data_IF_459032846611
#
_entry.id   IF_459032846611
#
_cell.length_a   1.000
_cell.length_b   1.000
_cell.length_c   1.000
_cell.angle_alpha   90.00
_cell.angle_beta   90.00
_cell.angle_gamma   90.00
#
_symmetry.space_group_name_H-M   'P 1'
#
loop_
_entity.id
_entity.type
_entity.pdbx_description
1 polymer ?
#
# COMPACT_ATOMS: atom_id res chain seq x y z
N UNK A 1 29.91 80.65 28.56
CA UNK A 1 29.93 81.68 27.49
C UNK A 1 30.64 81.17 26.12
N UNK A 2 30.11 81.13 25.01
CA UNK A 2 30.33 80.47 23.63
C UNK A 2 30.66 78.88 23.07
N UNK A 3 29.27 78.63 22.50
CA UNK A 3 29.14 77.80 21.18
C UNK A 3 30.67 78.23 20.61
N UNK A 4 30.92 77.23 19.50
CA UNK A 4 31.37 76.71 17.89
C UNK A 4 30.74 75.21 17.68
N UNK A 5 29.65 75.43 16.51
CA UNK A 5 29.04 74.71 15.44
C UNK A 5 30.19 74.74 14.32
N UNK A 6 29.77 73.11 13.80
CA UNK A 6 29.95 72.97 12.35
C UNK A 6 30.57 72.99 11.68
N UNK A 7 31.42 72.28 10.45
CA UNK A 7 30.40 71.31 9.73
C UNK A 7 31.25 70.07 8.66
N UNK A 8 30.55 69.14 7.94
CA UNK A 8 31.66 68.17 7.03
C UNK A 8 32.01 68.92 6.44
N UNK A 9 32.63 68.74 5.38
CA UNK A 9 32.39 68.44 3.97
C UNK A 9 33.91 67.63 3.35
N UNK A 10 33.14 66.09 2.37
CA UNK A 10 33.77 65.59 1.52
C UNK A 10 35.29 65.50 1.25
N UNK A 11 35.99 64.38 0.67
CA UNK A 11 35.62 63.62 -0.43
C UNK A 11 36.50 62.02 -0.46
N UNK A 12 36.44 61.05 -0.96
CA UNK A 12 37.39 60.57 -1.44
C UNK A 12 38.68 59.49 -0.70
N UNK A 13 39.32 58.81 -0.79
CA UNK A 13 39.87 57.50 -1.78
C UNK A 13 39.72 55.95 -1.40
N UNK A 14 39.82 55.07 -2.18
CA UNK A 14 39.44 53.33 -2.17
C UNK A 14 40.78 52.59 -1.34
N UNK A 15 40.30 51.91 -0.75
CA UNK A 15 41.15 50.20 -0.94
C UNK A 15 41.56 49.61 0.72
N UNK A 16 41.45 48.70 0.70
CA UNK A 16 41.92 47.34 1.22
C UNK A 16 40.80 47.29 3.07
N UNK A 17 40.04 46.32 2.42
CA UNK A 17 39.77 45.08 3.68
C UNK A 17 39.41 43.76 2.96
N UNK A 18 40.63 42.50 3.68
CA UNK A 18 40.48 41.48 2.76
C UNK A 18 39.37 40.45 3.40
N UNK A 19 39.17 39.37 1.81
CA UNK A 19 38.69 37.89 2.16
C UNK A 19 38.15 37.54 3.56
N UNK A 20 37.05 37.36 3.99
CA UNK A 20 36.63 36.01 4.59
C UNK A 20 35.68 35.82 3.54
N UNK A 21 36.23 35.09 2.49
CA UNK A 21 35.15 34.14 2.19
C UNK A 21 35.59 32.63 2.96
N UNK A 22 33.96 32.38 3.67
CA UNK A 22 33.51 31.67 4.36
C UNK A 22 33.60 30.34 3.42
N UNK A 23 34.48 29.79 3.14
CA UNK A 23 34.49 28.26 2.95
C UNK A 23 33.31 27.53 3.33
N UNK A 24 31.92 27.71 3.00
CA UNK A 24 31.47 26.12 3.60
C UNK A 24 31.36 24.98 2.78
N UNK A 25 32.38 24.82 3.15
CA UNK A 25 32.71 23.17 2.90
C UNK A 25 31.35 22.56 3.06
N UNK A 26 30.63 22.33 1.73
CA UNK A 26 29.86 21.59 1.66
C UNK A 26 29.85 20.00 1.66
N UNK A 27 30.26 19.51 3.12
CA UNK A 27 30.06 18.13 3.54
C UNK A 27 29.27 17.68 2.35
N UNK A 28 29.72 16.34 2.04
CA UNK A 28 29.13 15.62 0.77
C UNK A 28 28.35 14.91 1.72
N UNK A 29 26.89 14.98 1.65
CA UNK A 29 25.82 14.30 1.78
C UNK A 29 26.19 13.11 1.95
N UNK A 30 26.42 12.26 3.04
CA UNK A 30 27.18 10.72 3.30
C UNK A 30 25.94 9.95 2.32
N UNK A 31 26.20 9.43 1.31
CA UNK A 31 25.47 8.17 0.77
C UNK A 31 24.43 7.80 1.74
N UNK A 32 23.20 8.03 1.43
CA UNK A 32 22.28 7.11 2.41
C UNK A 32 22.50 5.50 2.19
N UNK A 33 22.70 4.63 1.39
CA UNK A 33 22.83 3.66 1.02
C UNK A 33 24.58 3.30 1.22
N UNK A 34 24.90 2.50 2.27
CA UNK A 34 25.97 2.12 3.03
C UNK A 34 25.85 0.44 3.25
N UNK A 35 26.44 -0.25 2.21
CA UNK A 35 26.71 -1.70 2.40
C UNK A 35 27.42 -2.10 3.54
N UNK A 36 27.05 -3.25 4.63
CA UNK A 36 28.20 -3.80 5.26
C UNK A 36 28.72 -4.83 5.01
N UNK A 37 29.31 -5.77 5.41
CA UNK A 37 30.66 -6.59 5.35
C UNK A 37 30.07 -7.96 6.02
N UNK A 38 29.00 -8.31 6.49
CA UNK A 38 28.15 -9.66 6.75
C UNK A 38 27.81 -10.34 5.80
N UNK A 39 28.47 -9.95 3.89
CA UNK A 39 27.84 -11.51 3.35
C UNK A 39 29.24 -11.97 2.52
N UNK A 40 29.04 -12.85 2.46
CA UNK A 40 30.03 -13.66 1.70
C UNK A 40 30.79 -12.55 0.31
N UNK A 41 30.07 -12.62 -0.44
CA UNK A 41 30.39 -11.57 -1.27
C UNK A 41 29.44 -10.07 -1.34
N UNK A 42 30.46 -9.37 -0.86
CA UNK A 42 29.38 -8.07 -0.03
C UNK A 42 28.52 -6.74 -1.52
N UNK A 43 27.73 -6.17 -1.02
CA UNK A 43 26.84 -5.53 -1.79
C UNK A 43 27.99 -4.72 -2.01
N UNK A 44 27.75 -3.99 -3.38
CA UNK A 44 28.63 -3.11 -4.00
C UNK A 44 27.67 -1.70 -4.12
N UNK A 45 28.01 -0.63 -3.89
CA UNK A 45 26.96 0.74 -4.07
C UNK A 45 28.03 1.39 -4.38
N UNK A 46 27.69 2.38 -5.79
CA UNK A 46 28.16 3.81 -6.79
C UNK A 46 27.35 4.28 -6.33
N UNK A 47 27.55 5.24 -6.58
CA UNK A 47 26.39 6.78 -6.51
C UNK A 47 27.10 7.61 -7.72
N UNK A 48 26.45 7.35 -8.85
CA UNK A 48 26.64 8.13 -10.53
C UNK A 48 25.23 8.88 -10.61
N UNK A 49 25.62 10.28 -10.58
CA UNK A 49 24.43 11.25 -10.83
C UNK A 49 23.75 10.99 -9.86
N UNK A 50 22.27 10.77 -10.29
CA UNK A 50 21.43 10.87 -9.66
C UNK A 50 20.63 8.93 -9.02
N UNK A 51 21.46 8.34 -9.32
CA UNK A 51 21.56 6.81 -9.39
C UNK A 51 22.22 6.39 -8.47
N UNK A 52 21.93 5.62 -7.24
CA UNK A 52 22.77 4.85 -6.45
C UNK A 52 22.73 3.45 -7.04
N UNK A 53 23.37 3.10 -7.95
CA UNK A 53 23.72 1.69 -8.28
C UNK A 53 24.22 0.55 -7.32
N UNK A 54 23.57 -0.27 -7.16
CA UNK A 54 23.37 -1.37 -6.48
C UNK A 54 23.91 -2.82 -7.20
N UNK A 55 25.00 -3.19 -7.27
CA UNK A 55 25.61 -4.50 -7.69
C UNK A 55 26.32 -5.27 -6.50
N UNK A 56 26.62 -6.42 -7.25
CA UNK A 56 27.29 -7.65 -6.33
C UNK A 56 25.76 -8.56 -5.54
N UNK A 57 26.76 -8.39 -3.76
CA UNK A 57 26.20 -9.02 -3.09
C UNK A 57 25.80 -10.58 -3.46
N UNK A 58 25.51 -11.44 -2.65
CA UNK A 58 25.86 -13.27 -2.75
C UNK A 58 24.63 -13.68 -2.99
N UNK A 59 24.81 -13.99 -4.66
CA UNK A 59 23.31 -15.26 -4.69
C UNK A 59 23.87 -16.91 -4.68
N UNK A 60 22.71 -17.13 -4.11
CA UNK A 60 22.92 -18.74 -3.72
C UNK A 60 21.26 -19.29 -4.25
N UNK A 61 21.75 -19.49 -5.42
CA UNK A 61 20.61 -20.26 -6.34
C UNK A 61 19.88 -19.56 -7.28
N UNK A 62 18.45 -19.17 -6.70
CA UNK A 62 17.33 -18.54 -7.11
C UNK A 62 17.13 -17.03 -6.36
N UNK A 63 18.11 -17.25 -4.93
CA UNK A 63 18.18 -15.77 -4.21
C UNK A 63 19.39 -15.19 -4.47
N UNK A 64 18.95 -14.00 -4.44
CA UNK A 64 20.66 -12.79 -4.03
C UNK A 64 19.99 -12.06 -2.81
N UNK A 65 21.48 -12.29 -2.27
CA UNK A 65 21.32 -11.58 -0.23
C UNK A 65 22.27 -10.24 -1.06
N UNK A 66 21.66 -8.90 -0.13
CA UNK A 66 22.17 -7.62 -0.12
C UNK A 66 22.02 -7.54 1.16
N UNK A 67 22.66 -6.83 2.08
CA UNK A 67 23.23 -6.06 3.09
C UNK A 67 23.57 -4.63 3.32
N UNK A 68 22.62 -4.25 3.90
CA UNK A 68 23.07 -2.33 4.04
C UNK A 68 23.28 -2.58 5.82
N UNK A 69 24.10 -1.42 6.15
CA UNK A 69 24.05 -0.60 7.46
C UNK A 69 23.26 0.33 7.25
N UNK A 70 23.22 0.93 6.21
CA UNK A 70 21.47 2.21 5.85
C UNK A 70 21.10 1.87 4.92
N UNK A 71 19.83 2.22 4.42
CA UNK A 71 19.47 2.03 3.00
C UNK A 71 18.05 3.29 3.39
N UNK A 72 18.37 4.45 2.74
CA UNK A 72 17.53 5.12 2.47
C UNK A 72 17.61 5.87 1.10
N UNK A 73 16.84 6.12 0.52
CA UNK A 73 16.80 6.92 -0.82
C UNK A 73 16.20 8.17 -0.82
N UNK A 74 16.72 8.93 -0.99
CA UNK A 74 16.54 11.34 -0.95
C UNK A 74 15.42 11.26 -2.16
N UNK A 75 14.48 11.83 -2.18
CA UNK A 75 13.74 12.32 -3.27
C UNK A 75 14.63 12.60 -4.95
N UNK A 76 13.93 12.41 -5.90
CA UNK A 76 14.78 12.22 -7.14
C UNK A 76 16.23 11.71 -7.13
N UNK A 77 15.78 10.74 -6.21
CA UNK A 77 17.10 9.58 -6.34
C UNK A 77 16.72 7.90 -6.59
N UNK A 78 17.18 7.46 -7.20
CA UNK A 78 17.06 5.93 -7.56
C UNK A 78 18.12 5.33 -7.01
N UNK A 79 17.90 4.19 -6.12
CA UNK A 79 17.82 2.78 -5.90
C UNK A 79 18.14 1.90 -6.55
N UNK A 80 19.03 1.78 -7.64
CA UNK A 80 18.56 0.65 -8.68
C UNK A 80 19.56 -0.44 -8.42
N UNK A 81 19.18 -1.61 -7.82
CA UNK A 81 19.48 -2.91 -8.06
C UNK A 81 20.08 -3.69 -9.41
N UNK A 82 21.46 -3.75 -10.09
CA UNK A 82 21.75 -3.81 -11.31
C UNK A 82 22.00 -5.04 -11.29
N UNK A 83 22.68 -5.58 -12.99
CA UNK A 83 23.08 -6.52 -13.32
C UNK A 83 22.72 -7.96 -12.64
N UNK A 84 21.54 -8.15 -12.54
CA UNK A 84 20.25 -8.82 -11.96
C UNK A 84 20.53 -10.24 -12.84
N UNK A 85 21.02 -11.67 -12.54
CA UNK A 85 21.28 -12.49 -12.89
C UNK A 85 19.14 -13.21 -13.27
N UNK A 86 18.89 -13.44 -14.67
CA UNK A 86 17.61 -13.63 -15.00
C UNK A 86 17.12 -14.93 -14.40
N UNK A 87 18.14 -15.65 -13.60
CA UNK A 87 17.43 -16.79 -12.59
C UNK A 87 17.24 -16.58 -11.74
N UNK A 88 17.51 -15.14 -11.31
CA UNK A 88 17.20 -14.76 -9.68
C UNK A 88 15.56 -14.73 -9.59
N UNK A 89 15.01 -15.34 -8.72
CA UNK A 89 13.52 -15.32 -8.19
C UNK A 89 13.32 -13.99 -7.21
N UNK A 90 14.11 -14.26 -6.22
CA UNK A 90 14.23 -13.12 -5.21
C UNK A 90 15.30 -12.58 -4.66
N UNK A 91 15.03 -11.20 -4.54
CA UNK A 91 16.11 -9.98 -3.99
C UNK A 91 16.03 -9.87 -2.47
N UNK A 92 16.78 -10.35 -1.45
CA UNK A 92 16.59 -10.43 -0.25
C UNK A 92 17.77 -8.56 0.55
N UNK A 93 17.18 -7.44 0.68
CA UNK A 93 17.57 -6.57 1.25
C UNK A 93 17.40 -6.70 2.61
N UNK A 94 18.53 -6.57 3.27
CA UNK A 94 18.41 -6.11 4.87
C UNK A 94 19.21 -5.18 5.42
N UNK A 95 18.71 -4.48 6.21
CA UNK A 95 19.35 -3.58 7.12
C UNK A 95 19.96 -3.51 8.49
N UNK A 96 21.15 -3.57 8.55
CA UNK A 96 21.53 -4.14 9.63
C UNK A 96 22.13 -2.98 10.99
N UNK A 97 22.51 -1.90 10.71
CA UNK A 97 22.00 -0.62 10.92
C UNK A 97 21.14 -0.25 12.43
N UNK A 98 20.81 0.66 13.02
CA UNK A 98 19.85 1.48 13.57
C UNK A 98 18.81 2.24 13.27
N UNK A 99 19.33 2.81 11.92
CA UNK A 99 18.84 3.73 11.59
C UNK A 99 17.28 3.40 10.70
N UNK A 100 16.23 4.20 10.65
CA UNK A 100 15.27 4.22 10.00
C UNK A 100 15.22 4.22 8.57
N UNK A 101 15.03 3.45 7.39
CA UNK A 101 15.06 3.45 5.85
C UNK A 101 13.90 5.00 5.75
N UNK A 102 14.44 5.84 5.07
CA UNK A 102 13.57 6.84 4.20
C UNK A 102 13.45 6.66 3.10
N UNK A 103 12.74 6.22 2.03
CA UNK A 103 12.15 5.95 0.86
C UNK A 103 11.73 6.95 0.11
N UNK A 104 12.24 8.43 -0.40
CA UNK A 104 11.17 9.68 -0.98
C UNK A 104 12.15 9.79 -2.31
N UNK A 105 12.41 8.41 -2.93
CA UNK A 105 12.80 8.31 -4.11
C UNK A 105 12.50 6.37 -4.55
N UNK A 106 13.07 6.12 -6.26
CA UNK A 106 12.60 5.18 -6.76
C UNK A 106 13.47 4.14 -6.45
N UNK A 107 13.24 2.81 -6.17
CA UNK A 107 13.74 1.23 -5.86
C UNK A 107 13.20 0.58 -7.14
N UNK A 108 14.20 0.21 -8.20
CA UNK A 108 14.43 -0.31 -8.89
C UNK A 108 14.92 -1.28 -9.19
N UNK A 109 14.59 -2.44 -9.88
CA UNK A 109 15.63 -3.62 -10.23
C UNK A 109 15.92 -4.00 -11.77
N UNK A 110 16.66 -4.06 -12.28
CA UNK A 110 17.26 -4.20 -13.22
C UNK A 110 18.22 -5.80 -13.87
N UNK A 111 18.24 -6.26 -14.96
CA UNK A 111 18.60 -7.17 -15.24
C UNK A 111 19.44 -7.12 -15.89
N UNK A 112 20.91 -7.82 -16.44
CA UNK A 112 22.34 -7.12 -17.49
C UNK A 112 22.05 -6.69 -18.54
N UNK A 113 20.85 -6.83 -19.50
CA UNK A 113 20.77 -6.25 -20.48
C UNK A 113 20.04 -4.73 -20.02
N UNK A 114 19.42 -4.90 -18.88
CA UNK A 114 18.72 -3.24 -18.99
C UNK A 114 17.45 -3.19 -18.40
N UNK A 115 16.79 -4.60 -18.69
CA UNK A 115 14.80 -4.66 -18.31
C UNK A 115 14.91 -4.75 -17.06
N UNK A 116 13.78 -4.60 -16.90
CA UNK A 116 13.07 -4.75 -15.82
C UNK A 116 13.26 -5.97 -14.82
N UNK A 117 13.61 -6.39 -13.87
CA UNK A 117 13.89 -7.80 -13.51
C UNK A 117 12.64 -8.16 -13.00
N UNK A 118 12.14 -9.10 -13.40
CA UNK A 118 11.05 -9.77 -12.76
C UNK A 118 11.18 -10.59 -11.34
N UNK A 119 12.33 -10.65 -10.43
CA UNK A 119 12.48 -10.65 -9.51
C UNK A 119 11.66 -10.13 -8.74
N UNK A 120 11.37 -11.14 -7.50
CA UNK A 120 10.36 -10.34 -6.27
C UNK A 120 11.73 -9.57 -5.22
N UNK A 121 11.48 -8.42 -4.55
CA UNK A 121 12.28 -7.70 -3.54
C UNK A 121 11.71 -7.49 -2.65
N UNK A 122 12.51 -7.92 -1.69
CA UNK A 122 12.43 -7.85 0.04
C UNK A 122 12.86 -6.70 0.65
N UNK A 123 12.52 -5.77 1.59
CA UNK A 123 13.00 -5.13 2.32
C UNK A 123 12.85 -5.42 3.70
N UNK A 124 13.87 -5.32 4.60
CA UNK A 124 13.76 -5.13 5.47
C UNK A 124 14.55 -4.48 6.35
N UNK A 125 13.46 -3.81 7.25
CA UNK A 125 14.80 -3.19 8.65
C UNK A 125 13.81 -2.99 9.59
N UNK A 126 14.22 -3.51 10.83
CA UNK A 126 13.64 -3.86 12.40
C UNK A 126 13.35 -2.37 12.92
N UNK A 127 13.79 -1.04 12.18
CA UNK A 127 13.85 -0.02 12.91
C UNK A 127 12.80 1.20 12.30
N UNK A 128 12.30 0.33 11.22
CA UNK A 128 10.99 0.94 10.25
C UNK A 128 11.38 1.19 9.18
N UNK A 129 10.04 1.97 8.62
CA UNK A 129 9.98 2.28 6.89
C UNK A 129 9.22 3.48 6.70
N UNK A 130 9.90 4.12 6.00
CA UNK A 130 8.87 5.73 5.71
C UNK A 130 9.23 5.30 4.47
N UNK A 131 8.36 5.45 3.93
CA UNK A 131 7.61 5.84 2.08
C UNK A 131 7.27 7.36 2.35
N UNK A 132 8.08 8.48 1.71
CA UNK A 132 7.84 9.89 1.25
C UNK A 132 6.61 10.11 -0.26
N UNK A 133 6.31 10.88 -0.19
CA UNK A 133 5.63 11.61 -1.20
C UNK A 133 5.75 10.75 -2.88
N UNK A 134 7.63 10.83 -2.75
CA UNK A 134 7.99 10.73 -4.19
C UNK A 134 8.40 9.45 -4.34
N UNK A 135 7.94 8.48 -3.31
CA UNK A 135 8.65 7.37 -3.54
C UNK A 135 7.46 6.47 -4.24
N UNK A 136 8.69 5.47 -5.11
CA UNK A 136 8.23 4.73 -6.36
C UNK A 136 8.81 3.21 -6.35
N UNK A 137 8.20 2.74 -6.93
CA UNK A 137 9.08 1.26 -7.34
C UNK A 137 8.91 0.94 -9.14
N UNK A 138 10.33 0.48 -9.54
CA UNK A 138 10.03 -0.13 -10.90
C UNK A 138 10.96 -1.39 -10.90
N UNK A 139 10.05 -2.44 -10.62
CA UNK A 139 10.35 -3.82 -9.89
C UNK A 139 9.14 -4.93 -10.85
N UNK A 140 9.56 -5.62 -11.27
CA UNK A 140 8.64 -6.27 -12.53
C UNK A 140 7.83 -7.92 -11.50
N UNK A 141 8.38 -8.13 -9.89
CA UNK A 141 7.74 -9.30 -9.35
C UNK A 141 7.42 -8.12 -8.49
N UNK A 142 6.76 -8.93 -7.37
CA UNK A 142 6.50 -8.78 -6.24
C UNK A 142 7.45 -7.87 -4.91
N UNK A 143 6.31 -6.94 -4.44
CA UNK A 143 7.29 -6.21 -3.57
C UNK A 143 7.39 -6.53 -2.15
N UNK A 144 8.06 -6.74 -0.67
CA UNK A 144 7.88 -6.74 0.40
C UNK A 144 8.65 -5.91 1.01
N UNK A 145 8.08 -4.96 1.61
CA UNK A 145 8.66 -4.03 2.91
C UNK A 145 8.16 -4.59 4.52
N UNK A 146 8.66 -5.41 5.22
CA UNK A 146 8.60 -5.47 6.59
C UNK A 146 10.16 -4.65 7.70
N UNK A 147 9.53 -4.84 9.04
CA UNK A 147 10.09 -4.35 10.03
C UNK A 147 10.64 -5.65 10.92
N UNK A 148 10.34 -6.98 10.50
CA UNK A 148 10.81 -8.14 10.61
C UNK A 148 12.26 -8.36 10.96
N UNK A 149 12.77 -8.93 11.97
CA UNK A 149 14.11 -9.20 12.31
C UNK A 149 14.76 -10.02 11.50
N UNK A 150 14.28 -11.39 11.15
CA UNK A 150 14.76 -12.12 9.84
C UNK A 150 13.20 -12.54 9.24
N UNK A 151 14.09 -13.17 8.19
CA UNK A 151 13.38 -14.26 6.76
C UNK A 151 14.08 -15.72 7.37
N UNK A 152 12.88 -16.80 7.54
CA UNK A 152 13.45 -17.82 7.71
C UNK A 152 13.40 -18.72 6.66
N UNK A 153 13.37 -19.74 6.24
CA UNK A 153 13.87 -20.70 5.37
C UNK A 153 13.39 -21.68 5.39
N UNK A 154 12.92 -22.58 4.58
CA UNK A 154 12.59 -24.03 4.79
C UNK A 154 13.39 -24.77 4.98
N UNK A 155 14.84 -24.74 4.69
CA UNK A 155 15.89 -25.27 5.70
C UNK A 155 16.31 -25.13 6.83
N UNK A 156 15.64 -24.14 7.45
CA UNK A 156 16.09 -23.81 8.55
C UNK A 156 17.10 -22.49 8.95
N UNK A 157 17.66 -22.18 7.80
CA UNK A 157 18.51 -21.51 7.71
C UNK A 157 17.52 -19.51 8.08
N UNK A 158 18.59 -18.68 8.71
CA UNK A 158 17.65 -17.39 8.84
C UNK A 158 18.83 -16.14 8.02
N UNK A 159 18.10 -15.65 7.13
CA UNK A 159 18.72 -13.93 7.12
C UNK A 159 18.14 -12.76 7.71
N UNK A 160 18.83 -12.72 9.17
CA UNK A 160 18.79 -11.64 10.02
C UNK A 160 19.48 -10.64 9.93
N UNK A 161 18.40 -9.56 10.64
CA UNK A 161 18.55 -8.25 10.10
C UNK A 161 19.34 -7.48 11.28
N UNK A 162 19.01 -8.25 12.86
CA UNK A 162 19.65 -7.81 13.99
C UNK A 162 20.48 -8.39 14.87
N UNK A 163 20.96 -9.90 14.17
CA UNK A 163 22.02 -10.65 14.77
C UNK A 163 22.49 -10.88 13.52
N UNK A 164 23.05 -10.46 12.30
CA UNK A 164 23.84 -10.59 11.21
C UNK A 164 25.66 -11.20 11.09
N UNK A 165 25.23 -12.72 10.68
CA UNK A 165 26.47 -13.69 10.45
C UNK A 165 27.86 -12.70 9.74
N UNK A 166 28.91 -12.50 9.99
CA UNK A 166 29.86 -12.46 8.87
C UNK A 166 30.04 -12.84 7.82
N UNK A 167 29.91 -14.76 8.33
CA UNK A 167 29.71 -15.27 6.92
C UNK A 167 28.52 -16.49 6.94
N UNK A 168 27.37 -15.80 6.54
CA UNK A 168 26.05 -16.51 7.24
C UNK A 168 26.35 -18.28 6.19
N UNK A 169 25.73 -19.14 5.71
CA UNK A 169 25.05 -20.11 5.36
C UNK A 169 23.83 -19.56 4.57
N UNK A 170 24.18 -19.18 3.49
CA UNK A 170 22.88 -18.56 2.61
C UNK A 170 22.28 -20.15 1.54
N UNK A 171 21.19 -19.93 1.87
CA UNK A 171 20.60 -21.15 0.85
C UNK A 171 19.87 -21.25 -0.29
N UNK A 172 19.96 -21.73 -0.88
CA UNK A 172 19.08 -21.82 -1.93
C UNK A 172 17.32 -22.19 -2.64
N UNK A 173 16.76 -22.82 -0.98
CA UNK A 173 15.54 -23.06 -0.32
C UNK A 173 14.33 -21.61 -0.09
N UNK A 174 13.48 -21.63 -0.73
CA UNK A 174 12.30 -20.20 -0.69
C UNK A 174 12.19 -20.02 0.87
N UNK A 175 12.28 -18.97 0.55
CA UNK A 175 11.52 -18.06 1.93
C UNK A 175 9.99 -18.41 2.79
N UNK A 176 9.60 -19.05 3.72
CA UNK A 176 8.53 -19.74 4.42
C UNK A 176 8.42 -18.80 5.63
N UNK A 177 9.01 -17.84 6.40
CA UNK A 177 8.66 -16.94 7.33
C UNK A 177 9.24 -15.36 7.75
N UNK A 178 8.79 -14.99 8.32
CA UNK A 178 8.82 -13.40 8.84
C UNK A 178 8.68 -13.54 10.03
N UNK A 179 10.05 -13.47 11.15
CA UNK A 179 10.66 -13.52 12.20
C UNK A 179 10.49 -12.16 13.14
N UNK A 180 9.48 -11.73 13.58
CA UNK A 180 9.27 -10.35 14.46
C UNK A 180 10.32 -10.53 15.54
N UNK A 181 10.28 -9.53 15.51
CA UNK A 181 10.63 -9.29 17.08
C UNK A 181 10.27 -8.82 18.18
N UNK A 182 10.11 -8.15 19.62
CA UNK A 182 9.18 -7.99 20.47
C UNK A 182 8.34 -6.28 20.07
N UNK A 183 9.55 -5.54 19.46
CA UNK A 183 9.32 -4.57 19.41
C UNK A 183 9.05 -3.58 17.69
N UNK A 184 8.52 -3.91 16.89
CA UNK A 184 8.66 -3.86 14.97
C UNK A 184 8.70 -2.49 14.90
N UNK A 185 9.52 -2.01 14.05
CA UNK A 185 9.34 -0.70 13.41
C UNK A 185 8.22 -0.15 13.46
N UNK A 186 7.65 0.80 13.01
CA UNK A 186 6.69 1.56 12.68
C UNK A 186 6.77 1.63 10.91
N UNK A 187 5.60 1.03 9.75
CA UNK A 187 5.89 1.33 8.76
C UNK A 187 4.98 2.66 8.32
N UNK A 188 5.65 3.35 7.72
CA UNK A 188 4.55 4.52 7.15
C UNK A 188 4.71 5.08 5.65
N UNK A 189 3.53 4.52 4.85
CA UNK A 189 3.64 5.44 3.66
C UNK A 189 2.52 6.33 3.47
N UNK A 190 3.07 7.12 2.52
CA UNK A 190 2.95 8.73 2.09
C UNK A 190 3.11 8.86 0.53
N UNK A 191 3.77 7.43 0.06
CA UNK A 191 3.76 7.61 -1.55
C UNK A 191 2.68 7.74 -2.16
N UNK A 192 2.57 8.92 -2.77
CA UNK A 192 1.35 9.82 -4.06
C UNK A 192 2.05 10.60 -4.76
N UNK A 193 2.11 9.70 -5.99
CA UNK A 193 2.94 10.34 -7.26
C UNK A 193 1.91 10.61 -8.34
N UNK A 194 1.28 11.42 -8.31
CA UNK A 194 0.51 12.51 -9.80
C UNK A 194 1.61 12.83 -10.60
N UNK A 195 2.10 12.10 -11.69
CA UNK A 195 3.15 12.67 -12.65
C UNK A 195 2.00 12.78 -13.79
N UNK A 196 1.59 14.13 -14.05
CA UNK A 196 1.90 14.76 -14.80
C UNK A 196 2.70 14.68 -15.85
N UNK A 197 4.15 13.59 -15.98
CA UNK A 197 4.68 13.59 -17.20
C UNK A 197 4.39 12.55 -17.98
N UNK A 198 3.73 12.89 -18.66
CA UNK A 198 3.81 12.36 -20.14
C UNK A 198 4.53 10.97 -20.62
N UNK A 199 5.14 9.95 -19.97
CA UNK A 199 5.76 8.78 -19.79
C UNK A 199 4.98 7.60 -19.35
N UNK A 200 4.37 6.99 -20.54
CA UNK A 200 3.80 5.83 -20.37
C UNK A 200 4.50 4.47 -19.79
N UNK A 201 4.42 3.39 -18.74
CA UNK A 201 5.02 2.79 -18.13
C UNK A 201 4.95 1.54 -19.53
N UNK A 202 6.22 1.15 -20.18
CA UNK A 202 6.18 0.62 -21.44
C UNK A 202 6.67 -0.91 -20.96
N UNK A 203 6.46 -2.02 -21.42
CA UNK A 203 6.66 -3.29 -21.78
C UNK A 203 8.10 -3.67 -22.25
N UNK A 204 8.43 -4.90 -21.60
CA UNK A 204 10.06 -5.07 -22.25
C UNK A 204 10.41 -4.91 -23.79
N UNK A 205 8.96 -4.35 -24.34
CA UNK A 205 9.37 -4.39 -25.84
C UNK A 205 8.97 -2.51 -26.00
N UNK A 206 8.85 -1.59 -25.00
CA UNK A 206 9.04 -0.48 -25.01
C UNK A 206 7.42 0.23 -25.67
N UNK A 207 6.26 -0.55 -25.67
CA UNK A 207 5.01 -0.65 -26.15
C UNK A 207 4.30 -0.39 -24.88
N UNK A 208 3.36 0.82 -24.72
CA UNK A 208 2.33 0.86 -23.74
C UNK A 208 1.72 -0.35 -22.86
N UNK A 209 1.87 -0.67 -21.63
CA UNK A 209 0.89 -1.64 -21.32
C UNK A 209 -0.59 -1.56 -21.95
N UNK A 210 -1.11 -2.61 -22.87
CA UNK A 210 -2.12 -2.53 -23.17
C UNK A 210 -3.38 -2.40 -21.86
N UNK A 211 -4.76 -1.58 -22.43
CA UNK A 211 -5.93 -1.08 -21.84
C UNK A 211 -6.90 -2.31 -21.30
N UNK A 212 -7.72 -2.11 -20.52
CA UNK A 212 -9.21 -1.26 -20.68
C UNK A 212 -9.70 -0.17 -19.48
N UNK A 213 -9.48 1.15 -19.49
CA UNK A 213 -9.25 1.55 -18.16
C UNK A 213 -10.07 3.33 -18.56
N UNK A 214 -10.94 3.61 -18.86
CA UNK A 214 -11.26 4.43 -19.44
C UNK A 214 -12.04 5.74 -18.58
N UNK A 215 -12.12 5.20 -17.22
CA UNK A 215 -12.18 6.25 -16.01
C UNK A 215 -10.80 6.64 -14.78
N UNK A 216 -9.73 6.05 -15.19
CA UNK A 216 -8.47 6.09 -15.26
C UNK A 216 -7.55 7.32 -15.85
N UNK A 217 -8.44 8.32 -17.04
CA UNK A 217 -7.93 9.11 -18.29
C UNK A 217 -6.97 10.29 -17.55
N UNK A 218 -7.43 10.29 -16.07
CA UNK A 218 -6.51 11.29 -15.68
C UNK A 218 -5.46 11.24 -14.03
N UNK A 219 -5.07 9.61 -13.84
CA UNK A 219 -3.79 9.33 -13.03
C UNK A 219 -3.80 8.09 -12.98
N UNK A 220 -2.42 8.05 -14.47
CA UNK A 220 -1.98 6.27 -14.45
C UNK A 220 -0.77 5.97 -13.36
N UNK A 221 -1.19 6.38 -11.86
CA UNK A 221 0.71 6.16 -11.34
C UNK A 221 -0.22 6.76 -9.35
N UNK A 222 -0.90 5.91 -8.64
CA UNK A 222 -0.90 5.81 -7.41
C UNK A 222 0.23 5.05 -6.56
N UNK A 223 0.90 5.99 -5.99
CA UNK A 223 1.60 5.28 -4.74
C UNK A 223 2.73 4.41 -4.94
N UNK A 224 2.88 3.20 -4.05
CA UNK A 224 4.06 2.30 -4.33
C UNK A 224 3.23 1.01 -5.60
N UNK A 225 3.37 0.95 -6.27
CA UNK A 225 2.94 0.06 -7.39
C UNK A 225 3.87 -0.64 -7.98
N UNK A 226 2.98 -1.98 -8.12
CA UNK A 226 3.81 -3.29 -8.67
C UNK A 226 3.33 -3.59 -9.58
N UNK A 227 4.10 -4.48 -10.78
CA UNK A 227 3.44 -5.24 -12.20
C UNK A 227 2.05 -6.13 -11.93
N UNK A 228 1.15 -6.28 -13.05
CA UNK A 228 -0.19 -6.93 -12.54
C UNK A 228 0.17 -8.23 -12.17
N UNK A 229 -0.77 -8.78 -11.85
CA UNK A 229 -1.27 -9.94 -10.56
C UNK A 229 -0.06 -10.21 -10.12
N UNK A 230 1.12 -9.44 -9.42
CA UNK A 230 1.95 -9.33 -8.37
C UNK A 230 1.88 -9.30 -6.46
N UNK A 231 1.98 -8.86 -5.55
CA UNK A 231 1.65 -8.52 -4.24
C UNK A 231 2.44 -7.93 -4.30
N UNK A 232 2.07 -6.75 -2.79
CA UNK A 232 2.84 -5.46 -2.47
C UNK A 232 2.46 -6.21 -1.09
N UNK A 233 3.64 -5.70 -0.02
CA UNK A 233 3.31 -6.13 1.27
C UNK A 233 3.61 -5.58 2.55
N UNK A 234 3.16 -4.79 2.91
CA UNK A 234 3.42 -3.90 4.37
C UNK A 234 3.70 -4.62 5.14
N UNK A 235 4.42 -5.38 6.32
CA UNK A 235 3.98 -5.76 7.44
C UNK A 235 5.39 -5.44 8.42
N UNK A 236 4.88 -4.93 9.33
CA UNK A 236 5.66 -4.16 10.49
C UNK A 236 4.66 -3.66 11.82
N UNK A 237 5.41 -3.10 12.31
CA UNK A 237 4.87 -2.18 13.77
C UNK A 237 3.57 -1.62 13.72
N UNK A 238 3.26 -0.37 13.69
CA UNK A 238 2.27 0.21 13.52
C UNK A 238 2.24 0.70 11.75
N UNK A 239 1.38 0.42 11.25
CA UNK A 239 1.29 0.78 9.70
C UNK A 239 0.25 2.10 9.97
N UNK A 240 0.97 2.66 8.98
CA UNK A 240 0.19 4.41 8.82
C UNK A 240 0.10 5.09 7.13
N UNK A 241 -0.82 4.92 6.48
CA UNK A 241 -1.33 5.87 5.44
C UNK A 241 -1.84 7.43 5.15
N UNK A 242 -0.74 8.49 5.92
CA UNK A 242 -1.38 9.65 5.34
C UNK A 242 -1.32 10.37 4.07
N UNK A 243 -1.94 10.03 3.20
CA UNK A 243 -2.07 10.41 1.69
C UNK A 243 -1.61 9.39 0.68
N UNK A 244 -0.96 7.65 1.69
CA UNK A 244 -0.50 7.13 0.37
C UNK A 244 -0.56 5.96 0.04
N UNK A 245 -1.12 5.68 -1.22
CA UNK A 245 -1.26 4.57 -2.32
C UNK A 245 -0.36 3.47 -2.70
N UNK A 246 -0.97 2.23 -2.13
CA UNK A 246 -0.46 1.14 -2.60
C UNK A 246 -1.38 0.28 -4.04
N UNK A 247 -0.79 0.54 -5.11
CA UNK A 247 -1.67 -0.48 -6.04
C UNK A 247 -0.63 -1.73 -6.73
N UNK A 248 -1.74 -2.67 -6.70
CA UNK A 248 -1.10 -4.19 -7.20
C UNK A 248 -2.26 -4.47 -8.50
N UNK A 249 -2.19 -4.26 -9.16
CA UNK A 249 -3.36 -4.38 -10.70
C UNK A 249 -3.87 -6.10 -10.53
N UNK A 250 -5.01 -6.52 -10.64
CA UNK A 250 -5.39 -7.90 -10.48
C UNK A 250 -4.52 -8.59 -9.18
N UNK A 251 -3.45 -8.71 -8.55
CA UNK A 251 -2.74 -8.88 -7.30
C UNK A 251 -2.80 -8.64 -6.40
N UNK A 252 -2.42 -8.47 -5.04
CA UNK A 252 -2.66 -8.75 -4.00
C UNK A 252 -1.80 -7.65 -3.39
N UNK A 253 -2.62 -7.19 -2.18
CA UNK A 253 -2.12 -5.88 -1.31
C UNK A 253 -2.06 -6.74 0.02
N UNK A 254 -1.46 -6.82 0.58
CA UNK A 254 -1.21 -7.62 2.09
C UNK A 254 -0.36 -6.59 3.08
N UNK A 255 -1.66 -6.00 4.13
CA UNK A 255 -0.95 -4.89 5.14
C UNK A 255 -1.36 -5.65 6.35
N UNK A 256 -0.39 -5.94 7.44
CA UNK A 256 -0.45 -6.06 8.39
C UNK A 256 0.16 -5.29 9.41
N UNK A 257 0.11 -5.30 10.56
CA UNK A 257 0.73 -4.34 11.78
C UNK A 257 0.39 -5.72 13.44
N UNK A 258 1.78 -5.73 13.21
CA UNK A 258 2.34 -6.81 14.56
C UNK A 258 2.79 -5.78 15.74
N UNK A 259 2.20 -6.40 17.10
CA UNK A 259 2.63 -5.24 18.00
C UNK A 259 3.15 -5.87 18.89
N UNK A 260 4.17 -7.54 18.60
CA UNK A 260 5.06 -8.17 19.40
C UNK A 260 5.57 -9.37 18.68
N UNK A 261 6.37 -9.86 19.29
CA UNK A 261 7.44 -10.96 18.67
C UNK A 261 6.64 -12.20 18.16
N UNK A 262 6.62 -12.76 16.89
CA UNK A 262 5.88 -13.72 16.40
C UNK A 262 6.07 -14.29 15.15
N UNK A 263 5.82 -14.95 14.22
CA UNK A 263 6.23 -15.89 12.24
C UNK A 263 5.30 -15.60 12.42
N UNK A 264 5.17 -14.79 10.99
CA UNK A 264 4.36 -14.68 9.86
C UNK A 264 5.05 -15.87 9.01
N UNK A 265 4.13 -16.65 8.54
CA UNK A 265 4.47 -17.97 7.04
C UNK A 265 4.49 -17.10 6.11
N UNK A 266 4.76 -17.34 5.27
CA UNK A 266 5.18 -16.72 4.03
C UNK A 266 4.63 -18.36 2.77
N UNK A 267 3.79 -17.85 2.30
CA UNK A 267 3.61 -19.02 1.02
C UNK A 267 3.50 -18.22 -0.22
N UNK A 268 4.56 -18.50 -1.12
CA UNK A 268 4.17 -18.34 -2.60
C UNK A 268 3.35 -19.11 -3.32
N UNK A 269 2.62 -18.14 -4.35
CA UNK A 269 1.67 -18.79 -5.19
C UNK A 269 1.52 -17.88 -6.34
N UNK A 270 0.56 -18.07 -7.41
CA UNK A 270 0.83 -17.66 -8.82
C UNK A 270 0.64 -16.35 -9.11
N UNK A 271 -0.01 -15.47 -7.97
CA UNK A 271 -0.14 -14.36 -7.78
C UNK A 271 0.73 -13.36 -6.76
N UNK A 272 2.09 -14.44 -6.66
CA UNK A 272 3.16 -13.65 -5.56
C UNK A 272 3.24 -14.48 -4.62
N UNK A 273 2.86 -13.67 -3.09
CA UNK A 273 2.80 -14.42 -1.74
C UNK A 273 1.60 -13.96 -1.06
N UNK A 274 1.28 -15.17 0.10
CA UNK A 274 0.03 -14.75 1.10
C UNK A 274 1.02 -15.60 2.22
N UNK A 275 0.17 -14.81 3.39
CA UNK A 275 0.91 -14.16 4.68
C UNK A 275 -0.36 -15.15 5.86
N UNK A 276 0.27 -16.05 6.46
CA UNK A 276 -0.27 -16.37 7.40
C UNK A 276 0.09 -16.16 8.89
N UNK A 277 -1.01 -16.02 10.05
CA UNK A 277 -0.25 -14.78 11.34
C UNK A 277 -0.30 -15.66 12.68
N UNK A 278 -0.99 -17.11 12.35
CA UNK A 278 -1.03 -17.99 13.47
C UNK A 278 -1.86 -17.37 14.47
N UNK A 279 -2.15 -17.99 15.21
CA UNK A 279 -3.48 -17.70 16.31
C UNK A 279 -2.79 -17.03 17.92
N UNK A 280 -1.48 -17.09 17.82
CA UNK A 280 -0.91 -16.28 18.93
C UNK A 280 -0.17 -14.97 18.57
N UNK A 281 -0.32 -14.16 16.89
CA UNK A 281 0.22 -12.72 17.21
C UNK A 281 -0.50 -11.68 18.65
N UNK A 282 0.35 -11.12 18.60
CA UNK A 282 -0.19 -9.32 18.75
C UNK A 282 -0.09 -8.65 17.61
N UNK A 283 -1.00 -8.06 17.68
CA UNK A 283 -1.28 -7.19 16.91
C UNK A 283 -1.51 -5.14 17.00
N UNK A 284 -1.34 -4.58 16.04
CA UNK A 284 -0.94 -3.15 16.32
C UNK A 284 -1.88 -2.68 15.67
N UNK A 285 -1.57 -0.49 15.34
CA UNK A 285 -2.81 -0.29 14.65
C UNK A 285 -2.49 -0.16 12.88
N UNK A 286 -3.15 -0.82 12.41
CA UNK A 286 -3.48 0.44 10.78
C UNK A 286 -4.25 1.71 10.85
N UNK A 287 -3.92 2.57 10.07
CA UNK A 287 -4.67 3.82 10.09
C UNK A 287 -4.21 4.15 8.53
N UNK A 288 -5.65 4.21 8.10
CA UNK A 288 -5.85 5.03 6.36
C UNK A 288 -6.79 6.20 6.20
N UNK A 289 -5.91 7.03 6.22
CA UNK A 289 -6.07 8.64 5.99
C UNK A 289 -5.91 9.06 4.47
N UNK A 290 -7.13 9.45 3.85
CA UNK A 290 -6.83 10.15 2.34
C UNK A 290 -5.73 8.95 1.74
N UNK A 291 -6.29 7.47 1.95
CA UNK A 291 -5.49 6.57 1.61
C UNK A 291 -5.99 5.78 0.30
N UNK A 292 -5.07 5.06 -0.47
CA UNK A 292 -6.14 3.79 -1.67
C UNK A 292 -5.34 3.04 -1.51
N UNK A 293 -5.82 2.02 -1.33
CA UNK A 293 -5.16 0.60 -1.82
C UNK A 293 -5.83 -0.11 -2.19
N UNK A 294 -5.57 -0.70 -3.76
CA UNK A 294 -6.16 -0.63 -5.30
C UNK A 294 -5.57 -1.74 -5.86
N UNK A 295 -6.11 -2.69 -6.17
CA UNK A 295 -6.14 -4.67 -7.00
C UNK A 295 -6.87 -4.10 -7.85
N UNK A 296 -7.42 -3.05 -8.15
CA UNK A 296 -8.43 -3.13 -9.75
C UNK A 296 -7.86 -3.70 -10.72
N UNK A 297 -8.37 -4.49 -11.47
CA UNK A 297 -8.07 -4.60 -12.63
C UNK A 297 -9.00 -5.47 -13.22
N UNK A 298 -8.46 -6.27 -14.74
CA UNK A 298 -9.21 -6.91 -15.39
C UNK A 298 -9.47 -8.16 -15.09
N UNK A 299 -8.59 -8.93 -13.56
CA UNK A 299 -9.29 -9.77 -13.12
C UNK A 299 -9.26 -9.78 -11.60
N UNK A 300 -9.62 -10.51 -11.15
CA UNK A 300 -9.96 -10.66 -9.35
C UNK A 300 -8.38 -9.96 -9.11
N UNK A 301 -8.36 -9.02 -8.51
CA UNK A 301 -7.30 -8.82 -7.49
C UNK A 301 -7.48 -8.93 -5.45
N UNK A 302 -6.82 -9.00 -4.74
CA UNK A 302 -6.86 -9.20 -3.53
C UNK A 302 -6.40 -8.32 -2.30
N UNK A 303 -7.34 -7.75 -1.38
CA UNK A 303 -6.37 -7.16 -0.10
C UNK A 303 -6.84 -7.67 0.65
N UNK A 304 -5.66 -7.92 1.62
CA UNK A 304 -5.63 -8.34 3.63
C UNK A 304 -5.58 -7.51 4.37
N UNK A 305 -6.14 -6.93 5.07
CA UNK A 305 -5.86 -6.52 6.04
C UNK A 305 -5.91 -7.02 8.00
N UNK A 306 -4.66 -6.99 8.62
CA UNK A 306 -4.61 -7.75 9.91
C UNK A 306 -4.07 -6.77 10.54
N UNK A 307 -4.51 -6.21 11.83
CA UNK A 307 -4.40 -5.21 12.49
C UNK A 307 -5.35 -5.61 14.12
N UNK A 308 -5.08 -5.23 15.17
CA UNK A 308 -5.61 -4.79 16.20
C UNK A 308 -7.01 -3.50 16.07
N UNK A 309 -6.45 -2.72 15.37
CA UNK A 309 -7.33 -1.62 15.03
C UNK A 309 -6.89 -1.45 13.64
N UNK A 310 -8.49 -1.32 13.26
CA UNK A 310 -7.94 -0.84 11.74
C UNK A 310 -8.95 1.04 11.60
N UNK A 311 -8.30 1.48 11.56
CA UNK A 311 -8.83 2.69 11.62
C UNK A 311 -8.84 3.40 10.20
N UNK A 312 -10.21 3.39 9.46
CA UNK A 312 -10.60 4.47 7.91
C UNK A 312 -11.33 5.35 8.42
N UNK A 313 -11.28 6.16 9.20
CA UNK A 313 -11.33 8.03 9.22
C UNK A 313 -10.59 9.04 9.15
N UNK A 314 -11.38 9.89 8.21
CA UNK A 314 -10.72 11.04 8.06
C UNK A 314 -11.93 12.07 7.81
N UNK A 315 -11.75 13.23 8.94
CA UNK A 315 -13.23 14.45 9.23
C UNK A 315 -13.64 14.45 7.33
N UNK A 316 -12.68 14.26 6.49
CA UNK A 316 -13.66 14.94 5.13
C UNK A 316 -13.54 13.62 4.19
N UNK A 317 -13.47 12.54 4.99
CA UNK A 317 -13.65 11.31 3.61
C UNK A 317 -12.62 11.53 2.43
N UNK A 318 -12.19 10.23 2.09
CA UNK A 318 -11.53 9.74 0.81
C UNK A 318 -10.60 8.63 0.95
N UNK A 319 -10.52 7.81 1.97
CA UNK A 319 -9.69 6.77 1.90
C UNK A 319 -10.71 5.15 1.46
N UNK A 320 -10.36 4.78 0.17
CA UNK A 320 -10.35 3.59 -0.69
C UNK A 320 -9.90 2.26 -0.08
N UNK A 321 -10.26 0.84 0.00
CA UNK A 321 -9.81 0.02 -0.33
C UNK A 321 -10.55 -0.85 -1.62
N UNK A 322 -9.93 -0.41 -2.75
CA UNK A 322 -11.04 -0.59 -3.97
C UNK A 322 -10.27 -2.57 -4.74
N UNK A 323 -10.98 -3.35 -4.38
CA UNK A 323 -10.72 -4.56 -5.60
C UNK A 323 -12.15 -4.85 -6.62
N UNK A 324 -11.85 -3.86 -7.81
CA UNK A 324 -12.81 -3.60 -8.55
C UNK A 324 -12.27 -4.83 -9.77
N UNK A 325 -13.34 -5.20 -10.07
CA UNK A 325 -12.98 -6.68 -11.30
C UNK A 325 -13.59 -6.21 -12.70
N UNK A 326 -13.31 -5.68 -14.27
CA UNK A 326 -13.21 -5.21 -14.74
C UNK A 326 -14.20 -6.52 -15.94
N UNK A 327 -13.46 -7.56 -15.87
CA UNK A 327 -13.75 -8.63 -16.79
C UNK A 327 -13.67 -10.18 -15.51
N UNK A 328 -14.20 -11.24 -16.02
CA UNK A 328 -14.62 -12.24 -15.31
C UNK A 328 -15.42 -12.40 -13.39
N UNK A 329 -15.40 -12.71 -12.85
CA UNK A 329 -15.10 -13.05 -11.39
C UNK A 329 -14.91 -12.16 -10.88
N UNK A 330 -15.55 -11.41 -9.19
CA UNK A 330 -15.20 -10.38 -8.45
C UNK A 330 -14.12 -10.79 -7.66
N UNK A 331 -12.74 -9.59 -7.20
CA UNK A 331 -11.69 -9.84 -6.22
C UNK A 331 -12.31 -9.76 -4.84
N UNK A 332 -11.21 -9.77 -3.85
CA UNK A 332 -11.48 -10.50 -2.57
C UNK A 332 -11.13 -9.03 -1.59
N UNK A 333 -12.10 -8.90 -0.66
CA UNK A 333 -11.51 -8.10 0.60
C UNK A 333 -11.61 -8.91 1.38
N UNK A 334 -10.66 -8.99 2.85
CA UNK A 334 -10.68 -9.33 3.82
C UNK A 334 -9.56 -8.77 5.23
N UNK A 335 -10.99 -8.30 5.87
CA UNK A 335 -10.14 -7.65 6.64
C UNK A 335 -10.29 -8.43 8.53
N UNK A 336 -9.36 -8.40 9.62
CA UNK A 336 -9.33 -9.14 10.99
C UNK A 336 -8.66 -8.34 11.54
N UNK A 337 -9.33 -8.20 12.51
CA UNK A 337 -8.90 -7.51 13.75
C UNK A 337 -9.73 -7.32 15.35
N UNK A 338 -9.69 -6.74 16.20
CA UNK A 338 -10.53 -6.21 16.98
C UNK A 338 -11.04 -4.89 16.52
N UNK A 339 -10.77 -3.83 16.27
CA UNK A 339 -11.81 -3.06 15.95
C UNK A 339 -12.03 -2.45 14.47
N UNK A 340 -12.91 -2.62 13.38
CA UNK A 340 -12.97 -1.57 12.72
C UNK A 340 -13.66 -0.80 12.56
N UNK A 341 -12.94 0.82 11.82
CA UNK A 341 -13.64 2.17 11.96
C UNK A 341 -13.67 2.14 10.46
N UNK A 342 -15.08 2.83 9.83
CA UNK A 342 -15.05 3.29 8.56
C UNK A 342 -16.08 4.77 8.64
N UNK A 343 -15.26 5.61 8.47
CA UNK A 343 -15.81 7.12 8.38
C UNK A 343 -15.78 7.79 6.95
N UNK A 344 -16.71 7.96 6.36
CA UNK A 344 -17.09 9.01 5.09
C UNK A 344 -16.01 8.11 3.73
N UNK A 345 -15.47 7.01 4.47
CA UNK A 345 -14.52 6.12 3.50
C UNK A 345 -15.82 5.06 2.71
N UNK A 346 -14.33 4.49 1.88
CA UNK A 346 -15.14 3.24 1.20
C UNK A 346 -14.25 1.70 1.22
N UNK A 347 -14.99 0.86 1.56
CA UNK A 347 -14.72 -0.32 1.08
C UNK A 347 -15.56 -1.08 0.29
N UNK A 348 -14.37 -1.75 -0.87
CA UNK A 348 -15.54 -2.14 -2.11
C UNK A 348 -14.42 -3.15 -3.03
N UNK A 349 -15.29 -4.03 -3.21
CA UNK A 349 -15.29 -5.33 -4.12
C UNK A 349 -15.87 -5.29 -5.22
N UNK A 350 -16.53 -4.09 -5.79
CA UNK A 350 -17.57 -4.42 -7.34
C UNK A 350 -16.94 -5.18 -8.34
N UNK A 351 -17.88 -5.69 -9.33
CA UNK A 351 -17.64 -5.99 -10.14
C UNK A 351 -18.59 -5.53 -11.37
N UNK A 352 -17.28 -4.80 -12.69
CA UNK A 352 -17.99 -4.41 -13.72
C UNK A 352 -18.25 -5.69 -14.97
N UNK A 353 -17.60 -6.60 -14.52
CA UNK A 353 -17.85 -7.56 -15.62
C UNK A 353 -18.93 -8.54 -15.37
N UNK A 354 -19.53 -9.49 -16.48
CA UNK A 354 -20.76 -10.74 -15.90
C UNK A 354 -20.75 -11.31 -15.45
N UNK A 355 -19.16 -11.68 -14.47
CA UNK A 355 -19.20 -12.61 -13.77
C UNK A 355 -19.46 -12.33 -12.54
N UNK A 356 -19.26 -13.47 -11.65
CA UNK A 356 -19.93 -13.32 -9.78
C UNK A 356 -19.40 -11.78 -9.41
N UNK A 357 -20.42 -11.42 -8.42
CA UNK A 357 -19.53 -10.09 -7.72
C UNK A 357 -18.62 -10.50 -7.23
N UNK A 358 -17.72 -9.19 -6.30
CA UNK A 358 -16.91 -9.85 -5.77
C UNK A 358 -16.81 -10.11 -3.89
N UNK A 359 -15.79 -10.81 -3.36
CA UNK A 359 -16.31 -10.88 -1.60
C UNK A 359 -15.69 -10.35 -1.30
N UNK A 360 -16.83 -10.10 0.15
CA UNK A 360 -16.09 -8.99 1.24
C UNK A 360 -16.00 -9.62 2.84
N UNK A 361 -15.37 -10.22 3.43
CA UNK A 361 -15.32 -10.65 4.36
C UNK A 361 -14.52 -10.38 6.01
N UNK A 362 -14.93 -9.88 6.79
CA UNK A 362 -14.55 -8.94 7.87
C UNK A 362 -14.84 -10.09 9.03
N UNK A 363 -13.67 -9.98 10.07
CA UNK A 363 -13.88 -10.73 11.45
C UNK A 363 -13.00 -9.52 11.95
N UNK A 364 -14.21 -9.18 13.51
CA UNK A 364 -13.89 -8.79 14.17
C UNK A 364 -14.45 -8.65 15.73
N UNK A 365 -13.92 -8.13 16.69
CA UNK A 365 -14.90 -8.13 17.93
C UNK A 365 -15.73 -6.87 18.14
N UNK A 366 -15.44 -5.76 17.04
CA UNK A 366 -16.20 -4.27 17.12
C UNK A 366 -16.23 -3.77 15.86
N UNK A 367 -17.26 -3.37 15.19
CA UNK A 367 -17.79 -2.79 14.05
C UNK A 367 -18.39 -1.52 14.03
N UNK A 368 -17.69 -0.36 13.38
CA UNK A 368 -17.97 0.77 13.14
C UNK A 368 -18.49 1.46 11.81
N UNK A 369 -19.07 1.49 11.22
CA UNK A 369 -19.48 2.25 10.24
C UNK A 369 -20.37 3.40 10.35
N UNK A 370 -20.13 4.46 9.90
CA UNK A 370 -20.59 6.04 10.15
C UNK A 370 -20.65 7.00 9.19
N UNK A 371 -21.21 8.04 9.05
CA UNK A 371 -21.07 9.56 8.29
C UNK A 371 -20.47 8.82 7.07
N UNK A 372 -21.35 8.49 6.33
CA UNK A 372 -21.22 7.87 4.92
C UNK A 372 -20.21 7.21 4.67
N UNK A 373 -20.03 6.46 5.54
CA UNK A 373 -19.10 5.05 5.31
C UNK A 373 -19.64 3.64 4.40
N UNK A 374 -18.85 3.19 3.77
CA UNK A 374 -19.97 2.13 2.80
C UNK A 374 -18.85 1.12 2.70
N UNK A 375 -19.54 0.16 2.70
CA UNK A 375 -19.11 -1.44 2.44
C UNK A 375 -19.45 -1.92 1.15
N UNK A 376 -19.04 -2.05 -0.26
CA UNK A 376 -19.85 -2.57 -0.73
C UNK A 376 -19.17 -3.78 -1.67
N UNK A 377 -19.93 -4.54 -2.35
CA UNK A 377 -19.48 -5.82 -3.02
C UNK A 377 -20.83 -5.81 -4.64
N UNK A 378 -21.19 -4.52 -5.02
CA UNK A 378 -21.86 -4.39 -6.29
C UNK A 378 -21.32 -5.32 -7.21
N UNK A 379 -22.57 -5.24 -8.09
CA UNK A 379 -22.17 -6.03 -9.29
C UNK A 379 -22.95 -5.23 -10.03
N UNK A 380 -21.80 -4.42 -11.38
CA UNK A 380 -22.90 -3.38 -12.07
C UNK A 380 -23.01 -4.11 -13.67
N UNK A 381 -22.99 -4.91 -13.82
CA UNK A 381 -23.37 -5.79 -15.17
C UNK A 381 -24.26 -6.92 -14.94
N UNK A 382 -24.07 -7.76 -15.85
CA UNK A 382 -25.62 -8.83 -15.87
C UNK A 382 -25.20 -10.50 -14.78
N UNK A 383 -24.02 -9.87 -14.06
CA UNK A 383 -23.60 -11.09 -12.76
C UNK A 383 -24.24 -11.32 -11.69
N UNK A 384 -24.27 -12.20 -11.12
CA UNK A 384 -25.04 -12.31 -9.33
C UNK A 384 -23.97 -11.48 -8.95
N UNK A 385 -25.10 -11.24 -7.94
CA UNK A 385 -24.46 -9.97 -6.92
C UNK A 385 -23.07 -10.51 -5.82
N UNK A 386 -22.51 -10.11 -5.24
CA UNK A 386 -20.65 -10.23 -4.75
C UNK A 386 -21.42 -10.57 -3.43
N UNK A 387 -20.72 -11.07 -2.07
CA UNK A 387 -21.34 -11.61 -0.41
C UNK A 387 -20.31 -10.52 -0.18
N UNK A 388 -21.47 -10.16 1.22
CA UNK A 388 -20.84 -9.91 2.31
C UNK A 388 -21.18 -10.66 3.52
N UNK A 389 -19.70 -10.86 4.39
CA UNK A 389 -19.48 -11.91 5.33
C UNK A 389 -19.21 -11.29 6.58
N UNK A 390 -19.86 -10.14 7.45
CA UNK A 390 -19.42 -9.85 8.69
C UNK A 390 -19.61 -10.84 10.02
N UNK A 391 -18.80 -11.54 10.53
CA UNK A 391 -18.41 -11.44 12.06
C UNK A 391 -17.66 -10.86 13.04
N UNK A 392 -18.76 -10.13 14.07
CA UNK A 392 -17.92 -9.43 15.17
C UNK A 392 -18.69 -9.90 16.44
N UNK A 393 -17.86 -10.39 17.29
CA UNK A 393 -17.68 -10.99 18.67
C UNK A 393 -18.82 -10.05 19.43
N UNK A 394 -18.92 -8.92 19.56
CA UNK A 394 -18.92 -7.82 20.24
C UNK A 394 -20.32 -7.29 19.52
N UNK A 395 -20.51 -5.91 18.92
CA UNK A 395 -21.15 -5.71 18.11
C UNK A 395 -20.96 -5.19 16.61
N UNK A 396 -21.98 -4.61 16.01
CA UNK A 396 -21.51 -4.20 14.46
C UNK A 396 -22.60 -2.92 14.91
N UNK A 397 -22.23 -1.93 14.55
CA UNK A 397 -23.19 -0.54 14.70
C UNK A 397 -22.80 0.11 13.18
N UNK A 398 -23.83 0.25 12.57
CA UNK A 398 -24.11 0.73 11.40
C UNK A 398 -24.54 2.67 11.58
N UNK A 399 -24.15 3.61 11.90
CA UNK A 399 -24.63 4.87 12.02
C UNK A 399 -24.57 6.10 10.73
N UNK A 400 -25.47 6.47 10.56
CA UNK A 400 -25.56 7.16 9.04
C UNK A 400 -25.40 8.50 9.93
N UNK A 401 -25.00 9.62 9.39
CA UNK A 401 -25.20 10.84 9.84
C UNK A 401 -24.80 11.71 8.23
N UNK A 402 -26.06 12.43 8.12
CA UNK A 402 -25.89 13.98 7.35
C UNK A 402 -27.52 14.88 8.13
N UNK A 403 -26.79 15.63 8.38
CA UNK A 403 -27.95 16.71 8.84
C UNK A 403 -27.34 17.90 8.28
N UNK A 404 -27.85 19.47 8.58
CA UNK A 404 -27.78 20.63 8.04
C UNK A 404 -28.33 20.99 9.36
N UNK A 405 -28.11 22.35 9.45
CA UNK A 405 -28.55 23.39 10.61
C UNK A 405 -30.21 23.34 10.21
N UNK A 406 -30.97 22.86 9.89
CA UNK A 406 -32.26 22.94 9.61
C UNK A 406 -32.72 21.22 10.06
N UNK A 407 -32.27 20.17 10.21
CA UNK A 407 -31.97 18.93 10.27
C UNK A 407 -32.47 18.26 8.91
N UNK A 408 -31.75 18.66 7.81
CA UNK A 408 -31.66 17.98 6.57
C UNK A 408 -30.27 17.68 5.91
N UNK A 409 -30.06 16.18 5.59
CA UNK A 409 -28.40 16.18 4.99
C UNK A 409 -27.53 17.25 4.37
N UNK A 410 -26.70 16.82 4.83
CA UNK A 410 -25.39 17.65 4.06
C UNK A 410 -25.35 17.29 2.18
N UNK A 411 -25.83 18.19 1.74
CA UNK A 411 -25.28 17.72 -0.02
C UNK A 411 -23.42 18.03 -0.08
N UNK A 412 -22.79 17.12 -0.59
CA UNK A 412 -21.60 16.74 -0.95
C UNK A 412 -22.09 16.95 -2.67
N UNK A 413 -21.17 17.18 -3.59
CA UNK A 413 -21.88 17.61 -4.94
C UNK A 413 -22.46 16.70 -5.51
N UNK A 414 -22.71 15.22 -4.64
CA UNK A 414 -23.74 15.04 -5.62
C UNK A 414 -24.67 13.75 -4.96
N UNK A 415 -25.34 13.00 -4.48
CA UNK A 415 -26.05 12.60 -3.57
C UNK A 415 -25.36 11.59 -2.01
N UNK A 416 -25.56 12.56 -1.22
CA UNK A 416 -24.47 11.93 -0.37
C UNK A 416 -24.88 10.03 -0.21
N UNK A 417 -23.78 9.28 -0.41
CA UNK A 417 -24.05 7.65 0.44
C UNK A 417 -24.13 7.47 1.87
N UNK A 418 -25.71 6.74 1.91
CA UNK A 418 -25.83 6.44 3.49
C UNK A 418 -24.63 5.73 3.79
N UNK A 419 -24.47 5.80 5.55
CA UNK A 419 -23.35 4.76 6.13
C UNK A 419 -24.16 3.28 5.52
N UNK A 420 -23.57 1.78 4.78
CA UNK A 420 -24.03 1.20 4.98
C UNK A 420 -23.37 0.08 4.08
N UNK A 421 -23.67 -1.49 4.75
CA UNK A 421 -23.39 -2.40 3.73
C UNK A 421 -23.93 -3.03 2.52
N UNK A 422 -23.42 -2.91 1.27
CA UNK A 422 -24.42 -2.87 0.11
C UNK A 422 -23.94 -4.40 -0.42
N UNK A 423 -24.77 -5.16 -0.94
CA UNK A 423 -24.76 -6.51 -2.20
C UNK A 423 -25.10 -6.56 -3.60
N UNK A 424 -25.39 -5.57 -3.85
CA UNK A 424 -26.58 -5.30 -4.99
C UNK A 424 -26.03 -5.51 -6.28
N UNK A 425 -27.09 -5.78 -7.42
CA UNK A 425 -26.51 -5.56 -8.77
C UNK A 425 -27.41 -4.41 -9.14
N UNK A 426 -26.27 -3.28 -9.00
CA UNK A 426 -26.71 -1.97 -9.67
C UNK A 426 -26.16 -1.80 -11.37
N UNK A 427 -26.52 -0.75 -12.11
CA UNK A 427 -26.63 -0.52 -13.46
C UNK A 427 -26.42 1.04 -13.46
N UNK A 428 -25.39 1.34 -14.44
CA UNK A 428 -24.63 2.20 -14.78
C UNK A 428 -25.66 3.51 -15.53
N UNK A 429 -26.44 3.42 -16.12
CA UNK A 429 -27.24 3.64 -16.79
C UNK A 429 -28.60 3.30 -16.41
N UNK A 430 -29.86 4.15 -16.94
CA UNK A 430 -31.28 3.56 -17.13
C UNK A 430 -31.59 2.47 -18.00
N UNK A 431 -30.94 2.54 -19.39
CA UNK A 431 -30.71 1.71 -20.52
C UNK A 431 -30.29 0.19 -19.64
N UNK A 432 -29.17 0.40 -19.08
CA UNK A 432 -28.18 -0.58 -18.68
C UNK A 432 -29.13 -1.75 -17.16
N UNK A 433 -30.36 -0.88 -16.67
CA UNK A 433 -30.99 -1.39 -15.81
C UNK A 433 -32.20 -2.40 -16.17
N UNK A 434 -32.34 -1.38 -17.61
CA UNK A 434 -33.39 -2.45 -18.47
C UNK A 434 -33.56 -3.95 -18.57
N UNK A 435 -31.77 -4.19 -18.66
CA UNK A 435 -31.39 -5.33 -19.74
C UNK A 435 -30.81 -6.22 -18.32
N UNK A 436 -30.55 -5.40 -17.05
CA UNK A 436 -30.01 -6.46 -15.90
C UNK A 436 -30.82 -7.81 -15.10
N UNK A 437 -29.99 -8.83 -14.97
CA UNK A 437 -30.95 -10.10 -14.62
C UNK A 437 -30.74 -10.43 -13.37
N UNK A 438 -29.15 -9.71 -12.83
CA UNK A 438 -28.82 -10.83 -12.06
C UNK A 438 -29.58 -10.37 -10.61
N UNK A 439 -29.70 -11.57 -9.72
CA UNK A 439 -29.87 -11.74 -8.36
C UNK A 439 -28.72 -10.67 -7.41
N UNK A 440 -29.60 -10.00 -6.75
CA UNK A 440 -28.15 -9.39 -5.51
C UNK A 440 -27.63 -10.41 -4.75
N UNK A 441 -26.02 -10.02 -4.17
CA UNK A 441 -25.91 -11.15 -3.44
C UNK A 441 -26.21 -11.04 -1.88
N UNK A 442 -25.04 -12.04 -0.71
CA UNK A 442 -25.70 -12.15 -0.02
C UNK A 442 -25.61 -10.82 1.35
N UNK A 443 -25.78 -10.18 2.50
CA UNK A 443 -25.20 -9.82 3.49
C UNK A 443 -25.38 -10.81 4.47
N UNK A 444 -24.39 -11.36 5.11
CA UNK A 444 -24.45 -12.08 6.23
C UNK A 444 -23.64 -11.27 7.73
N UNK A 445 -24.67 -11.37 8.53
CA UNK A 445 -23.82 -10.62 9.97
C UNK A 445 -24.08 -11.07 10.95
N UNK A 446 -23.00 -12.39 11.51
CA UNK A 446 -23.05 -12.91 12.59
C UNK A 446 -22.65 -11.83 13.85
N UNK A 447 -23.66 -11.48 14.92
CA UNK A 447 -22.95 -10.44 15.95
C UNK A 447 -23.55 -10.50 17.55
N UNK A 448 -22.99 -9.90 18.54
CA UNK A 448 -24.00 -10.21 19.87
C UNK A 448 -24.84 -8.88 19.32
N UNK A 449 -24.78 -8.15 18.66
CA UNK A 449 -25.25 -6.46 18.90
C UNK A 449 -25.42 -5.89 17.31
N UNK A 450 -26.29 -5.90 16.54
CA UNK A 450 -26.58 -5.37 15.32
C UNK A 450 -27.17 -3.73 15.42
N UNK A 451 -26.98 -2.59 15.15
CA UNK A 451 -27.03 -1.46 15.72
C UNK A 451 -27.63 -0.88 14.12
N UNK A 452 -28.31 -0.44 13.53
CA UNK A 452 -29.07 0.70 12.58
C UNK A 452 -29.32 1.70 13.16
N UNK A 453 -29.00 3.01 12.88
CA UNK A 453 -29.32 4.12 13.85
C UNK A 453 -29.17 5.15 12.55
N UNK A 454 -30.25 6.16 12.63
CA UNK A 454 -29.52 7.35 12.21
C UNK A 454 -29.88 7.53 10.40
N UNK A 455 -30.28 6.22 10.74
CA UNK A 455 -30.22 6.06 8.30
C UNK A 455 -29.74 5.07 7.67
N UNK A 456 -28.79 4.43 8.80
CA UNK A 456 -28.21 3.30 8.21
C UNK A 456 -28.56 2.18 7.50
N UNK A 457 -27.97 1.36 6.65
CA UNK A 457 -28.65 0.74 5.70
C UNK A 457 -27.88 -0.70 5.58
N UNK A 458 -28.52 -1.64 4.98
CA UNK A 458 -28.11 -3.20 4.31
C UNK A 458 -29.16 -3.26 3.02
N UNK A 459 -28.56 -3.70 2.24
CA UNK A 459 -29.14 -3.53 1.26
C UNK A 459 -28.77 -4.51 -0.01
N UNK A 460 -29.72 -5.70 -0.36
CA UNK A 460 -29.20 -6.62 -1.27
C UNK A 460 -29.70 -6.85 -2.33
N UNK A 461 -30.24 -5.75 -3.14
CA UNK A 461 -31.27 -5.75 -4.12
C UNK A 461 -30.77 -5.88 -5.61
N UNK A 462 -31.89 -6.11 -6.59
CA UNK A 462 -31.14 -5.78 -7.91
C UNK A 462 -32.11 -4.75 -8.50
N UNK A 463 -31.80 -3.82 -8.70
CA UNK A 463 -32.27 -2.44 -9.79
C UNK A 463 -32.42 -3.11 -10.99
N UNK A 464 -34.20 -3.10 -10.83
CA UNK A 464 -34.99 -3.39 -11.80
C UNK A 464 -35.72 -1.72 -12.14
N UNK A 465 -36.12 -1.65 -13.14
CA UNK A 465 -36.52 -0.09 -14.05
C UNK A 465 -37.82 -0.55 -14.02
N UNK A 466 -38.67 -1.74 -14.19
CA UNK A 466 -39.89 -1.80 -14.60
C UNK A 466 -40.72 -1.93 -12.84
N UNK A 467 -41.42 -0.66 -12.62
CA UNK A 467 -42.03 -0.66 -11.25
C UNK A 467 -43.32 -1.25 -11.37
N UNK A 468 -43.36 -2.38 -12.30
CA UNK A 468 -44.91 -3.38 -12.11
C UNK A 468 -44.24 -5.05 -11.89
N UNK A 469 -42.96 -4.93 -11.19
CA UNK A 469 -42.36 -6.02 -10.56
C UNK A 469 -42.32 -5.82 -9.36
N UNK A 470 -42.77 -6.13 -8.51
CA UNK A 470 -42.97 -6.04 -6.94
C UNK A 470 -41.64 -6.74 -6.76
N UNK A 471 -40.71 -5.71 -5.97
CA UNK A 471 -39.56 -6.14 -5.06
C UNK A 471 -40.37 -7.48 -3.93
N UNK A 472 -39.44 -8.74 -4.05
CA UNK A 472 -39.67 -10.05 -3.72
C UNK A 472 -38.70 -9.66 -2.41
N UNK A 473 -38.32 -9.10 -1.68
CA UNK A 473 -37.80 -9.25 -0.79
C UNK A 473 -36.80 -10.15 -0.29
N UNK A 474 -35.32 -10.47 -0.24
CA UNK A 474 -34.29 -11.79 0.09
C UNK A 474 -33.93 -11.72 1.44
#
# INVERSE_FOLDING_TARGET
>A
MKSTQYSFNQSTWILNWALVLGLLTITPAHSQVNPDNTLPAPSIVNSRGNQIEITGGTQSGRNLFHSFRDFSVPNRRIASFQQIDPSVENIFSRITGSSVSRINGMIEALNRDGSVSGANLFLINPNGIIFGPNASLNIGGSFLATTANSIQFADGTQFSAVNPQTNPLLTISVPVGLQFGHSPGRIVNRSYVDFNTNTPLLDNAGNPLPEPFNDLVNNPYEGLRVAPNRTIALLGGNVQFPEGELTAPAGHIEVASLAGSGLVRLTQVDEGWRFNYGGQQQFGRIQLSNADLNVSGDRAGSIQLRGEHIDMSNPFGNSSIRAYTYNGNGGTVVIQGTYLTVRNDLLSANTYGSGRGGNIRITVDQMLLANGGQIEANTYANGEGGNILIRASEFVRIRDILRQNDGQPVRSGGPPSPSGVFARVACQSEAACKQTTGQGGNIFIATNSLQLVDGGQLSSDTCLTDKTKKLENG
#
